data_IF_730240215604
#
_entry.id   IF_730240215604
#
_cell.length_a   1.000
_cell.length_b   1.000
_cell.length_c   1.000
_cell.angle_alpha   90.00
_cell.angle_beta   90.00
_cell.angle_gamma   90.00
#
_symmetry.space_group_name_H-M   'P 1'
#
loop_
_entity.id
_entity.type
_entity.pdbx_description
1 polymer ?
#
# COMPACT_ATOMS: atom_id res chain seq x y z
N UNK A 1 1.65 -23.81 -27.26
CA UNK A 1 1.82 -23.82 -25.86
C UNK A 1 3.18 -24.47 -25.19
N UNK A 2 4.61 -23.79 -25.95
CA UNK A 2 5.56 -24.17 -24.63
C UNK A 2 5.67 -23.71 -23.57
N UNK A 3 6.04 -24.61 -22.51
CA UNK A 3 5.97 -23.76 -21.20
C UNK A 3 7.30 -23.40 -21.16
N UNK A 4 7.49 -22.12 -21.05
CA UNK A 4 9.30 -21.63 -20.98
C UNK A 4 9.39 -21.62 -19.53
N UNK A 5 9.59 -22.99 -19.85
CA UNK A 5 10.27 -23.22 -17.91
C UNK A 5 11.76 -22.14 -18.04
N UNK A 6 11.81 -21.02 -18.44
CA UNK A 6 13.24 -20.34 -18.61
C UNK A 6 13.48 -20.98 -17.09
N UNK A 7 14.53 -21.11 -16.42
CA UNK A 7 14.90 -21.45 -15.12
C UNK A 7 14.90 -19.71 -14.51
N UNK A 8 14.31 -19.61 -13.38
CA UNK A 8 14.01 -18.40 -12.41
C UNK A 8 15.47 -18.30 -12.50
N UNK A 9 16.08 -17.26 -12.81
CA UNK A 9 16.97 -16.73 -12.29
C UNK A 9 17.03 -16.90 -10.58
N UNK A 10 18.33 -18.33 -9.93
CA UNK A 10 18.25 -18.27 -8.67
C UNK A 10 18.50 -16.54 -8.12
N UNK A 11 17.80 -16.16 -6.89
CA UNK A 11 18.23 -15.28 -6.26
C UNK A 11 20.05 -15.10 -5.84
N UNK A 12 20.86 -13.92 -5.99
CA UNK A 12 22.27 -14.19 -6.32
C UNK A 12 22.33 -14.55 -4.63
N UNK A 13 23.41 -15.13 -3.84
CA UNK A 13 23.80 -15.21 -2.91
C UNK A 13 23.71 -13.89 -2.11
N UNK A 14 23.17 -13.43 -0.81
CA UNK A 14 23.11 -12.45 0.55
C UNK A 14 25.03 -11.95 0.34
N UNK A 15 24.72 -10.31 -0.54
CA UNK A 15 26.32 -10.07 -0.05
C UNK A 15 26.77 -9.84 1.57
N UNK A 16 28.04 -10.14 1.71
CA UNK A 16 28.39 -10.39 2.77
C UNK A 16 28.32 -8.71 3.84
N UNK A 17 27.33 -8.21 4.83
CA UNK A 17 26.99 -7.14 5.75
C UNK A 17 25.70 -6.81 5.11
N UNK A 18 24.45 -7.47 4.53
CA UNK A 18 23.40 -6.89 3.96
C UNK A 18 22.49 -7.41 5.61
N UNK A 19 21.74 -6.68 6.08
CA UNK A 19 21.10 -6.94 7.03
C UNK A 19 20.26 -8.01 6.98
N UNK A 20 20.00 -8.77 8.34
CA UNK A 20 19.22 -10.35 8.13
C UNK A 20 17.52 -9.94 7.14
N UNK A 21 17.54 -8.79 8.04
CA UNK A 21 16.09 -7.83 7.55
C UNK A 21 15.92 -7.40 6.00
N UNK A 22 17.17 -7.16 5.09
CA UNK A 22 16.90 -7.54 3.62
C UNK A 22 17.03 -8.38 2.83
N UNK A 23 17.79 -8.97 3.81
CA UNK A 23 17.44 -11.05 2.70
C UNK A 23 16.35 -11.38 2.88
N UNK A 24 15.75 -11.12 3.86
CA UNK A 24 14.18 -12.04 3.93
C UNK A 24 13.08 -11.06 2.58
N UNK A 25 13.91 -9.87 1.89
CA UNK A 25 12.83 -9.56 0.90
C UNK A 25 13.61 -10.10 -0.28
N UNK A 26 11.85 -10.12 -1.25
CA UNK A 26 13.03 -10.87 -2.51
C UNK A 26 13.23 -9.78 -3.18
N UNK A 27 14.27 -10.01 -4.12
CA UNK A 27 15.55 -9.38 -4.63
C UNK A 27 15.27 -8.46 -5.61
N UNK A 28 13.96 -8.46 -5.98
CA UNK A 28 13.49 -6.83 -6.85
C UNK A 28 13.46 -5.63 -5.70
N UNK A 29 12.94 -5.74 -4.20
CA UNK A 29 13.09 -4.87 -3.44
C UNK A 29 14.15 -4.74 -2.57
N UNK A 30 15.19 -5.53 -2.66
CA UNK A 30 16.45 -5.22 -2.17
C UNK A 30 16.98 -3.62 -2.45
N UNK A 31 17.65 -3.03 -1.10
CA UNK A 31 18.03 -2.06 -1.56
C UNK A 31 20.03 -2.02 -2.47
N UNK A 32 20.04 -3.21 -2.31
CA UNK A 32 21.29 -4.07 -2.55
C UNK A 32 21.38 -4.08 -4.20
N UNK A 33 19.77 -4.43 -4.35
CA UNK A 33 19.71 -4.82 -6.13
C UNK A 33 20.33 -3.31 -7.23
N UNK A 34 20.92 -3.19 -8.02
CA UNK A 34 21.78 -2.59 -8.89
C UNK A 34 20.36 -1.21 -9.37
N UNK A 35 19.43 -1.99 -9.39
CA UNK A 35 18.08 -1.06 -10.10
C UNK A 35 17.63 -0.05 -8.93
N UNK A 36 17.29 -0.38 -7.90
CA UNK A 36 17.20 -0.07 -6.73
C UNK A 36 18.14 0.98 -6.18
N UNK A 37 19.34 0.50 -6.29
CA UNK A 37 20.55 1.58 -5.41
C UNK A 37 20.72 2.88 -6.45
N UNK A 38 20.78 2.24 -7.82
CA UNK A 38 21.03 3.68 -8.70
C UNK A 38 19.93 4.62 -8.71
N UNK A 39 18.50 4.00 -8.41
CA UNK A 39 17.28 5.37 -8.58
C UNK A 39 17.26 5.86 -6.70
N UNK A 40 18.38 5.25 -5.95
CA UNK A 40 18.21 5.65 -4.26
C UNK A 40 18.75 6.72 -4.82
N UNK A 41 19.85 6.30 -4.96
CA UNK A 41 21.30 7.93 -4.55
C UNK A 41 21.45 8.40 -3.79
N UNK A 42 21.42 9.46 -3.10
CA UNK A 42 21.48 9.41 -1.79
C UNK A 42 21.16 8.78 -0.70
N UNK A 43 19.97 8.60 -0.71
CA UNK A 43 18.81 7.77 -0.32
C UNK A 43 18.80 6.39 0.26
N UNK A 44 20.16 5.82 -0.19
CA UNK A 44 20.74 4.59 0.07
C UNK A 44 21.02 3.94 1.18
N UNK A 45 21.33 4.81 2.33
CA UNK A 45 21.37 4.76 3.85
C UNK A 45 19.64 4.66 4.54
N UNK A 46 18.70 4.72 3.73
CA UNK A 46 17.85 4.86 4.61
C UNK A 46 17.55 3.35 5.05
N UNK A 47 16.99 2.48 6.62
CA UNK A 47 16.94 1.78 7.26
C UNK A 47 16.15 1.09 6.81
N UNK A 48 16.34 -0.43 6.68
CA UNK A 48 14.96 -0.56 6.56
C UNK A 48 13.55 -0.88 7.44
N UNK A 49 12.69 -0.62 7.63
CA UNK A 49 11.52 0.09 8.34
C UNK A 49 11.04 -1.22 9.52
N UNK A 50 11.31 -0.63 10.69
CA UNK A 50 11.19 -1.10 11.75
C UNK A 50 9.46 -1.50 12.14
N UNK A 51 9.38 -2.52 11.65
CA UNK A 51 7.78 -2.90 12.10
C UNK A 51 7.55 -3.45 13.58
N UNK A 52 8.60 -3.71 13.95
CA UNK A 52 8.31 -4.02 15.40
C UNK A 52 7.50 -2.79 15.95
N UNK A 53 7.13 -1.39 16.42
CA UNK A 53 6.21 -0.85 16.61
C UNK A 53 4.88 -0.65 16.55
N UNK A 54 5.10 -0.75 15.30
CA UNK A 54 3.48 -1.20 14.68
C UNK A 54 3.15 -2.69 15.27
N UNK A 55 3.61 -3.58 15.19
CA UNK A 55 3.21 -5.12 15.62
C UNK A 55 2.60 -4.73 17.61
N UNK A 56 3.54 -3.76 18.16
CA UNK A 56 3.58 -3.48 19.90
C UNK A 56 2.06 -2.90 19.66
N UNK A 57 1.89 -1.66 18.99
CA UNK A 57 1.00 -0.68 19.47
C UNK A 57 -0.21 -1.39 18.32
N UNK A 58 -0.43 -2.18 17.22
CA UNK A 58 -1.65 -3.05 17.70
C UNK A 58 -1.92 -3.96 18.11
N UNK A 59 -1.03 -4.70 18.80
CA UNK A 59 -1.03 -5.85 20.19
C UNK A 59 -1.60 -5.17 20.90
N UNK A 60 -1.24 -3.85 21.67
CA UNK A 60 -2.00 -3.37 22.43
C UNK A 60 -3.72 -2.91 22.32
N UNK A 61 -3.61 -2.51 21.43
CA UNK A 61 -4.71 -2.32 20.81
C UNK A 61 -5.98 -3.42 20.92
N UNK A 62 -5.43 -4.98 20.46
CA UNK A 62 -6.37 -5.91 20.55
C UNK A 62 -6.51 -6.71 21.81
N UNK A 63 -5.48 -6.19 22.88
CA UNK A 63 -5.71 -6.82 23.99
C UNK A 63 -6.20 -5.47 25.13
N UNK A 64 -6.43 -4.21 24.45
CA UNK A 64 -7.22 -3.24 25.28
C UNK A 64 -8.85 -3.69 24.91
N UNK A 65 -9.03 -4.47 23.31
CA UNK A 65 -10.31 -4.38 23.23
C UNK A 65 -11.07 -5.74 23.76
N UNK A 66 -9.69 -6.40 23.84
CA UNK A 66 -10.25 -8.38 24.37
C UNK A 66 -10.60 -7.63 26.14
N UNK A 67 -10.10 -7.17 26.54
CA UNK A 67 -10.33 -6.62 28.01
C UNK A 67 -11.68 -5.89 27.91
N UNK A 68 -11.97 -4.77 27.27
CA UNK A 68 -13.32 -4.04 26.76
C UNK A 68 -14.24 -4.74 26.88
N UNK A 69 -14.21 -6.60 26.65
CA UNK A 69 -14.88 -7.43 26.71
C UNK A 69 -15.66 -7.70 28.12
N UNK A 70 -14.94 -7.08 28.50
CA UNK A 70 -14.85 -7.86 29.94
C UNK A 70 -15.17 -6.52 30.71
N UNK A 71 -14.59 -5.72 30.59
CA UNK A 71 -14.52 -4.35 31.24
C UNK A 71 -15.03 -3.58 30.63
N UNK A 72 -15.89 -2.75 30.88
CA UNK A 72 -16.64 -1.48 30.52
C UNK A 72 -16.22 -0.52 30.63
N UNK A 73 -15.64 0.11 31.39
CA UNK A 73 -14.69 1.02 31.70
C UNK A 73 -13.70 1.26 30.70
N UNK A 74 -13.02 0.31 30.43
CA UNK A 74 -11.93 0.17 29.04
C UNK A 74 -12.01 1.14 27.81
N UNK A 75 -13.34 0.88 27.24
CA UNK A 75 -14.04 1.05 26.09
C UNK A 75 -14.19 2.67 26.25
N UNK A 76 -14.47 2.87 27.53
CA UNK A 76 -14.74 4.49 27.87
C UNK A 76 -13.85 4.72 27.74
N UNK A 77 -12.47 4.74 27.81
CA UNK A 77 -11.21 5.04 28.19
C UNK A 77 -10.54 5.21 26.49
N UNK A 78 -10.89 4.28 25.93
CA UNK A 78 -10.69 4.33 24.52
C UNK A 78 -11.07 5.18 23.75
N UNK A 79 -12.42 5.20 24.01
CA UNK A 79 -12.85 6.25 23.53
C UNK A 79 -12.61 8.12 23.95
N UNK A 80 -12.24 8.32 24.73
CA UNK A 80 -11.98 9.45 25.03
C UNK A 80 -10.39 10.05 24.11
N UNK A 81 -9.68 8.71 23.66
CA UNK A 81 -9.31 8.85 22.75
C UNK A 81 -9.34 9.64 21.39
N UNK A 82 -10.68 9.58 20.98
CA UNK A 82 -10.95 9.92 19.85
C UNK A 82 -10.81 11.33 19.45
N UNK A 83 -11.20 12.03 20.51
CA UNK A 83 -11.03 13.80 20.12
C UNK A 83 -9.63 13.89 19.84
N UNK A 84 -8.79 12.95 19.69
CA UNK A 84 -7.31 13.57 19.64
C UNK A 84 -6.79 12.85 18.26
N UNK A 85 -7.68 11.61 18.50
CA UNK A 85 -7.30 11.14 16.56
C UNK A 85 -8.32 11.96 15.51
N UNK A 86 -9.48 12.19 15.56
CA UNK A 86 -10.54 13.18 14.84
C UNK A 86 -9.05 14.54 14.06
N UNK A 87 -8.79 15.04 15.36
CA UNK A 87 -7.74 16.48 15.43
C UNK A 87 -6.21 15.65 14.67
N UNK A 88 -5.86 14.70 14.58
CA UNK A 88 -4.97 14.29 13.72
C UNK A 88 -5.22 13.32 12.06
N UNK A 89 -6.31 13.15 11.98
CA UNK A 89 -7.03 12.67 10.69
C UNK A 89 -6.31 13.91 9.63
N UNK A 90 -6.78 15.25 9.68
CA UNK A 90 -6.43 16.08 8.42
C UNK A 90 -5.02 16.22 8.70
N UNK A 91 -4.02 15.97 9.46
CA UNK A 91 -2.92 16.28 9.17
C UNK A 91 -2.16 15.03 8.59
N UNK A 92 -2.85 13.45 9.46
CA UNK A 92 -2.22 12.04 8.56
C UNK A 92 -2.76 11.77 6.74
N UNK A 93 -3.87 12.17 6.58
CA UNK A 93 -4.50 12.27 5.24
C UNK A 93 -3.60 13.12 4.04
N UNK A 94 -2.66 14.63 4.60
CA UNK A 94 -2.41 15.54 3.86
C UNK A 94 -0.59 14.62 3.64
N UNK A 95 -0.59 14.30 4.85
CA UNK A 95 1.13 13.11 4.92
C UNK A 95 1.29 12.13 3.97
N UNK A 96 -0.39 11.35 3.76
CA UNK A 96 -0.47 10.02 3.22
C UNK A 96 -0.56 10.63 1.98
N UNK A 97 -1.48 11.38 1.13
CA UNK A 97 -1.33 11.63 0.26
C UNK A 97 -0.22 12.48 -0.31
N UNK A 98 0.75 13.63 0.05
CA UNK A 98 2.40 13.45 -0.30
C UNK A 98 2.78 12.52 -0.57
N UNK A 99 3.01 11.77 0.35
CA UNK A 99 3.40 10.38 0.02
C UNK A 99 3.53 9.53 -1.29
N UNK A 100 2.17 9.25 -1.50
CA UNK A 100 1.78 8.65 -2.50
C UNK A 100 1.84 9.46 -3.73
N UNK A 101 1.55 10.58 -3.66
CA UNK A 101 1.52 11.31 -4.90
C UNK A 101 3.47 11.09 -5.19
N UNK A 102 4.16 11.48 -4.44
CA UNK A 102 5.47 11.59 -4.53
C UNK A 102 6.11 10.54 -4.97
N UNK A 103 5.43 9.04 -4.74
CA UNK A 103 5.68 7.94 -5.12
C UNK A 103 5.36 7.67 -6.61
N UNK A 104 4.50 7.54 -6.64
CA UNK A 104 3.95 8.42 -8.15
C UNK A 104 4.52 8.92 -9.10
N UNK A 105 4.60 9.95 -8.86
CA UNK A 105 5.68 10.97 -9.74
C UNK A 105 6.90 10.25 -9.99
N UNK A 106 7.90 10.04 -8.70
CA UNK A 106 9.04 9.46 -8.65
C UNK A 106 9.37 8.68 -10.04
N UNK A 107 8.54 7.08 -9.36
CA UNK A 107 8.24 6.44 -10.15
C UNK A 107 8.02 6.71 -12.12
N UNK A 108 6.82 7.46 -12.18
CA UNK A 108 7.11 7.89 -13.51
C UNK A 108 8.01 8.35 -14.29
N UNK A 109 8.71 9.44 -13.11
CA UNK A 109 9.73 10.22 -13.87
C UNK A 109 11.03 9.01 -14.46
N UNK A 110 10.90 8.14 -13.75
CA UNK A 110 12.32 7.31 -13.48
C UNK A 110 12.30 6.27 -15.10
N UNK A 111 10.86 5.98 -15.02
CA UNK A 111 11.01 5.27 -16.55
C UNK A 111 10.36 6.15 -17.71
N UNK A 112 9.68 7.28 -17.46
CA UNK A 112 9.77 8.24 -18.80
C UNK A 112 11.47 8.37 -19.39
N UNK A 113 12.20 8.86 -18.02
CA UNK A 113 13.70 9.32 -18.56
C UNK A 113 14.13 7.51 -18.67
N UNK A 114 14.24 7.07 -18.55
CA UNK A 114 14.84 5.47 -19.19
C UNK A 114 14.46 5.31 -20.59
N UNK A 115 13.26 5.71 -21.09
CA UNK A 115 12.73 5.22 -21.94
C UNK A 115 13.15 6.43 -23.14
N UNK A 116 13.19 7.65 -22.60
CA UNK A 116 13.67 8.85 -23.28
C UNK A 116 15.42 8.35 -23.50
N UNK A 117 16.17 7.95 -22.34
CA UNK A 117 17.63 7.67 -22.98
C UNK A 117 18.14 6.54 -23.46
N UNK A 118 17.02 5.73 -23.79
CA UNK A 118 17.08 4.85 -24.57
C UNK A 118 17.98 3.31 -23.66
N UNK A 119 18.06 3.81 -22.08
CA UNK A 119 18.37 3.23 -21.29
C UNK A 119 17.69 1.54 -20.83
N UNK A 120 16.85 1.59 -20.94
CA UNK A 120 15.78 0.79 -20.92
C UNK A 120 16.50 -0.81 -21.96
N UNK A 121 16.79 -0.68 -23.31
CA UNK A 121 17.51 -1.48 -23.91
C UNK A 121 18.76 -1.89 -23.18
N UNK A 122 19.85 -1.36 -22.30
CA UNK A 122 20.48 -1.85 -21.77
C UNK A 122 20.47 -2.30 -20.28
N UNK A 123 19.25 -1.76 -20.08
CA UNK A 123 18.86 -3.01 -18.62
C UNK A 123 18.81 -4.08 -18.78
N UNK A 124 17.99 -4.39 -20.25
CA UNK A 124 17.45 -6.10 -20.56
C UNK A 124 18.48 -6.85 -21.00
N UNK A 125 19.74 -6.44 -21.69
CA UNK A 125 20.58 -6.79 -21.86
C UNK A 125 21.19 -8.03 -20.67
N UNK A 126 21.14 -7.61 -19.62
CA UNK A 126 21.27 -7.79 -17.96
C UNK A 126 20.18 -9.27 -18.04
N UNK A 127 21.01 -10.19 -17.16
CA UNK A 127 20.33 -11.48 -17.00
C UNK A 127 18.62 -11.03 -15.87
N UNK A 128 18.30 -9.96 -15.96
CA UNK A 128 17.13 -9.22 -14.98
C UNK A 128 16.13 -9.41 -16.04
N UNK A 129 14.72 -10.45 -15.48
CA UNK A 129 13.42 -10.30 -16.04
C UNK A 129 12.53 -8.73 -16.00
N UNK A 130 11.79 -8.47 -17.24
CA UNK A 130 11.02 -7.14 -17.24
C UNK A 130 10.68 -6.79 -15.87
N UNK A 131 9.50 -7.73 -15.45
CA UNK A 131 8.96 -7.72 -14.09
C UNK A 131 10.00 -6.81 -13.33
N UNK A 132 11.07 -7.57 -13.21
CA UNK A 132 12.05 -7.45 -12.40
C UNK A 132 12.52 -6.01 -12.16
N UNK A 133 13.23 -5.61 -13.26
CA UNK A 133 13.20 -3.94 -13.67
C UNK A 133 11.90 -3.04 -13.03
N UNK A 134 10.85 -3.23 -13.92
CA UNK A 134 9.51 -2.70 -13.43
C UNK A 134 9.63 -2.43 -12.09
N UNK A 135 9.51 -3.42 -11.21
CA UNK A 135 9.46 -3.78 -9.91
C UNK A 135 10.69 -3.00 -9.08
N UNK A 136 11.79 -2.91 -9.81
CA UNK A 136 12.83 -2.80 -9.19
C UNK A 136 12.94 -0.95 -8.91
N UNK A 137 12.18 -0.20 -10.07
CA UNK A 137 11.76 1.28 -10.15
C UNK A 137 10.81 1.76 -8.82
N UNK A 138 9.75 0.59 -8.93
CA UNK A 138 8.53 0.62 -7.92
C UNK A 138 9.39 0.71 -6.31
N UNK A 139 9.80 -0.67 -6.18
CA UNK A 139 10.51 -0.23 -4.89
C UNK A 139 11.59 0.95 -4.57
N UNK A 140 12.37 1.39 -5.68
CA UNK A 140 12.96 2.88 -5.28
C UNK A 140 12.66 3.89 -5.25
N UNK A 141 11.12 4.28 -5.77
CA UNK A 141 10.32 4.87 -5.33
C UNK A 141 9.71 5.08 -3.90
N UNK A 142 9.47 3.24 -3.42
CA UNK A 142 8.67 3.31 -2.12
C UNK A 142 9.95 3.65 -1.01
N UNK A 143 11.10 2.98 -1.07
CA UNK A 143 12.26 3.07 -0.45
C UNK A 143 12.83 4.87 0.23
N UNK A 144 12.59 5.68 -1.29
CA UNK A 144 12.61 7.70 -0.69
C UNK A 144 11.92 7.78 0.05
N UNK A 145 10.93 6.86 0.06
CA UNK A 145 9.50 7.33 1.57
C UNK A 145 9.26 6.59 2.15
N UNK A 146 10.22 5.81 2.54
CA UNK A 146 9.63 4.86 3.75
C UNK A 146 10.03 5.51 4.96
N UNK A 147 10.53 6.16 5.29
CA UNK A 147 10.22 6.81 6.87
C UNK A 147 9.08 7.46 6.78
N UNK A 148 8.80 8.46 5.52
CA UNK A 148 6.91 9.50 5.69
C UNK A 148 6.54 7.77 5.87
N UNK A 149 6.49 7.18 5.04
CA UNK A 149 5.24 5.75 5.22
C UNK A 149 5.37 4.87 6.45
N UNK A 150 6.79 5.28 7.21
CA UNK A 150 6.26 3.88 9.01
C UNK A 150 5.50 5.21 9.49
N UNK A 151 6.19 6.27 9.35
CA UNK A 151 5.20 7.42 10.32
C UNK A 151 3.57 7.18 10.25
N UNK A 152 3.30 7.09 9.46
CA UNK A 152 2.21 6.98 8.36
C UNK A 152 1.52 6.12 9.10
N UNK A 153 1.88 4.68 8.72
CA UNK A 153 1.59 3.64 9.25
C UNK A 153 1.47 3.40 11.21
N UNK A 154 2.35 4.07 11.55
CA UNK A 154 2.38 4.05 13.18
C UNK A 154 1.37 4.98 13.67
N UNK A 155 1.13 5.91 12.88
CA UNK A 155 -0.21 7.15 12.76
C UNK A 155 -1.48 6.66 13.03
N UNK A 156 -1.66 5.41 11.90
CA UNK A 156 -2.63 4.96 11.58
C UNK A 156 -2.93 3.84 12.77
N UNK A 157 -1.67 3.08 13.10
CA UNK A 157 -2.21 1.82 14.04
C UNK A 157 -2.22 3.08 15.58
N UNK A 158 -2.01 3.70 15.83
CA UNK A 158 -2.21 4.51 17.06
C UNK A 158 -3.83 5.36 16.76
N UNK A 159 -4.38 5.98 16.23
CA UNK A 159 -4.98 7.02 16.04
C UNK A 159 -6.22 5.64 15.00
N UNK A 160 -6.41 4.71 14.11
CA UNK A 160 -7.26 4.03 13.58
C UNK A 160 -8.31 3.14 14.57
N UNK A 161 -7.64 2.86 15.21
CA UNK A 161 -8.54 1.86 16.02
C UNK A 161 -9.61 2.79 16.67
N UNK A 162 -9.25 4.03 17.65
CA UNK A 162 -10.50 4.81 18.10
C UNK A 162 -11.88 5.54 17.14
N UNK A 163 -10.85 6.08 15.29
CA UNK A 163 -12.05 6.33 14.51
C UNK A 163 -12.50 4.96 14.12
N UNK A 164 -12.05 3.75 14.04
CA UNK A 164 -12.75 2.91 13.49
C UNK A 164 -13.65 2.39 14.83
N UNK A 165 -13.75 2.69 16.03
CA UNK A 165 -14.72 2.45 17.12
C UNK A 165 -16.08 3.75 17.10
N UNK A 166 -15.64 5.25 16.88
CA UNK A 166 -16.14 6.24 16.68
C UNK A 166 -17.42 5.84 15.31
N UNK A 167 -16.70 5.22 14.28
CA UNK A 167 -17.36 4.78 13.16
C UNK A 167 -18.32 3.40 13.30
N UNK A 168 -18.30 2.67 14.27
CA UNK A 168 -18.89 1.85 14.38
C UNK A 168 -19.89 1.48 15.57
N UNK A 169 -19.60 2.39 16.22
CA UNK A 169 -20.39 2.58 17.91
C UNK A 169 -21.86 3.12 17.35
N UNK A 170 -22.15 3.56 16.08
CA UNK A 170 -23.47 4.10 16.44
C UNK A 170 -24.33 2.66 15.54
N UNK A 171 -23.79 1.54 14.82
CA UNK A 171 -24.28 0.85 14.04
C UNK A 171 -24.33 -0.47 14.67
N UNK A 172 -23.00 -0.32 15.39
CA UNK A 172 -23.47 -2.05 16.76
C UNK A 172 -22.85 -0.82 18.17
N UNK A 173 -24.08 -1.24 18.63
CA UNK A 173 -23.98 -1.00 20.14
C UNK A 173 -22.70 -1.88 21.00
N UNK A 174 -21.93 -1.20 21.50
CA UNK A 174 -20.76 -2.14 22.06
C UNK A 174 -21.34 -3.13 23.22
N UNK A 175 -22.53 -2.56 23.97
CA UNK A 175 -22.94 -3.37 24.64
C UNK A 175 -23.86 -4.28 24.71
N UNK A 176 -24.80 -4.34 23.29
CA UNK A 176 -25.91 -4.99 23.49
C UNK A 176 -25.40 -6.58 21.98
N UNK A 177 -24.53 -6.11 21.43
CA UNK A 177 -23.83 -7.00 20.31
C UNK A 177 -22.89 -7.92 20.49
N UNK A 178 -22.74 -7.79 21.77
CA UNK A 178 -21.78 -8.66 22.31
C UNK A 178 -19.82 -8.58 21.98
N UNK A 179 -19.60 -10.00 21.48
CA UNK A 179 -18.17 -9.75 21.28
C UNK A 179 -18.44 -9.06 19.77
N UNK A 180 -19.06 -8.97 19.15
CA UNK A 180 -18.96 -8.83 17.40
C UNK A 180 -18.34 -7.89 16.70
N UNK A 181 -19.07 -6.78 17.75
CA UNK A 181 -18.25 -5.35 17.18
C UNK A 181 -16.72 -5.13 17.26
N UNK A 182 -16.34 -6.11 18.40
CA UNK A 182 -14.51 -5.92 18.35
C UNK A 182 -13.86 -6.49 17.33
N UNK A 183 -14.53 -8.24 17.03
CA UNK A 183 -14.20 -8.67 15.75
C UNK A 183 -13.92 -7.78 14.74
N UNK A 184 -14.60 -7.06 14.75
CA UNK A 184 -15.25 -5.90 13.38
C UNK A 184 -14.25 -4.77 13.35
N UNK A 185 -13.79 -4.21 14.83
CA UNK A 185 -12.78 -3.15 14.46
C UNK A 185 -11.85 -3.52 14.15
N UNK A 186 -11.31 -4.67 15.16
CA UNK A 186 -9.61 -5.93 14.69
C UNK A 186 -9.96 -5.87 13.37
N UNK A 187 -10.83 -6.42 12.77
CA UNK A 187 -10.71 -6.77 11.14
C UNK A 187 -10.41 -5.79 10.62
N UNK A 188 -10.93 -4.71 10.61
CA UNK A 188 -11.29 -3.19 10.08
C UNK A 188 -9.71 -2.35 10.00
N UNK A 189 -9.25 -2.74 11.44
CA UNK A 189 -8.06 -2.32 11.40
C UNK A 189 -6.79 -2.85 11.38
N UNK A 190 -6.85 -4.05 10.94
CA UNK A 190 -5.97 -4.86 10.49
C UNK A 190 -6.08 -5.00 8.50
N UNK A 191 -7.05 -4.65 7.98
CA UNK A 191 -7.26 -4.41 6.71
C UNK A 191 -7.04 -2.93 6.56
N UNK A 192 -7.26 -1.86 7.14
CA UNK A 192 -6.52 -0.62 7.00
C UNK A 192 -5.07 -0.55 7.10
N UNK A 193 -4.21 -1.33 7.81
CA UNK A 193 -3.00 -1.16 8.24
C UNK A 193 -2.17 -2.17 6.98
N UNK A 194 -3.29 -2.99 5.96
CA UNK A 194 -2.74 -3.62 5.24
C UNK A 194 -2.94 -2.40 3.82
N UNK A 195 -3.88 -1.80 3.38
CA UNK A 195 -4.27 -1.09 3.04
C UNK A 195 -2.61 0.20 2.44
N UNK A 196 -2.62 0.03 3.49
CA UNK A 196 -2.09 1.05 3.39
C UNK A 196 -0.33 1.03 3.24
N UNK A 197 -0.19 -0.38 3.71
CA UNK A 197 1.28 -0.70 2.86
C UNK A 197 0.97 -0.92 1.35
N UNK A 198 0.33 -1.83 0.50
CA UNK A 198 -0.39 -2.07 -0.72
C UNK A 198 -0.60 -0.79 -1.66
N UNK A 199 -1.30 0.03 -1.45
CA UNK A 199 -1.30 1.32 -1.74
C UNK A 199 -0.45 1.84 -2.27
N UNK A 200 1.31 2.50 -1.62
CA UNK A 200 2.56 2.68 -2.52
C UNK A 200 2.53 1.69 -2.99
N UNK A 201 2.63 0.13 -3.37
CA UNK A 201 2.78 -0.44 -4.13
C UNK A 201 2.24 -0.03 -5.42
N UNK A 202 0.94 -0.27 -5.47
CA UNK A 202 0.33 0.33 -6.56
C UNK A 202 0.11 1.11 -7.15
N UNK A 203 0.66 2.81 -6.65
CA UNK A 203 0.32 3.66 -7.07
C UNK A 203 2.19 3.86 -7.62
N UNK A 204 3.28 3.04 -7.08
CA UNK A 204 4.33 3.49 -7.69
C UNK A 204 3.94 2.47 -9.26
N UNK A 205 3.45 1.21 -9.27
CA UNK A 205 3.24 0.68 -10.22
C UNK A 205 2.32 1.47 -11.39
N UNK A 206 1.10 1.86 -11.12
CA UNK A 206 0.73 3.00 -12.00
C UNK A 206 1.82 4.40 -12.43
N UNK A 207 3.06 4.73 -12.06
CA UNK A 207 3.56 5.49 -11.97
C UNK A 207 4.48 4.98 -13.03
N UNK A 208 5.18 4.25 -12.69
CA UNK A 208 5.45 3.34 -13.98
C UNK A 208 5.03 2.91 -15.26
N UNK A 209 3.72 2.27 -15.17
CA UNK A 209 2.78 2.69 -15.83
C UNK A 209 2.74 3.28 -17.00
N UNK A 210 2.43 4.81 -16.78
CA UNK A 210 2.20 5.69 -17.13
C UNK A 210 3.27 6.62 -17.57
N UNK A 211 4.60 6.22 -16.73
CA UNK A 211 6.14 6.69 -17.51
C UNK A 211 6.40 5.87 -18.72
N UNK A 212 5.97 4.45 -18.92
CA UNK A 212 5.97 3.96 -19.84
C UNK A 212 5.20 4.35 -21.42
N UNK A 213 4.10 5.34 -21.23
CA UNK A 213 2.97 4.86 -22.15
C UNK A 213 3.80 7.01 -22.66
N UNK A 214 4.30 7.14 -21.69
CA UNK A 214 4.46 9.00 -21.51
C UNK A 214 5.58 9.09 -21.44
N UNK A 215 6.93 9.35 -22.79
CA UNK A 215 8.30 9.68 -22.35
C UNK A 215 8.67 11.13 -22.48
N UNK A 216 7.55 11.80 -22.10
CA UNK A 216 7.76 12.95 -21.81
C UNK A 216 7.93 13.19 -20.07
N UNK A 217 8.25 13.20 -19.54
CA UNK A 217 8.79 13.14 -17.67
C UNK A 217 7.83 14.18 -17.40
N UNK A 218 7.16 15.44 -17.42
CA UNK A 218 6.44 16.46 -17.02
C UNK A 218 5.04 15.81 -16.88
N UNK A 219 4.59 15.21 -18.17
CA UNK A 219 3.09 15.09 -18.34
C UNK A 219 3.28 13.89 -18.05
N UNK A 220 3.79 12.60 -18.33
CA UNK A 220 4.26 11.56 -16.88
C UNK A 220 3.76 11.84 -15.63
N UNK A 221 4.49 12.51 -14.78
CA UNK A 221 4.53 13.26 -13.40
C UNK A 221 3.27 13.54 -13.63
N UNK A 222 2.83 14.44 -14.17
CA UNK A 222 1.18 15.23 -13.99
C UNK A 222 0.12 14.03 -13.78
N UNK A 223 0.24 13.40 -15.03
CA UNK A 223 -0.85 12.49 -15.37
C UNK A 223 -0.93 11.48 -13.81
N UNK A 224 0.35 11.08 -13.50
CA UNK A 224 0.17 10.01 -12.19
C UNK A 224 -0.45 10.91 -10.89
N UNK A 225 -0.19 12.19 -10.73
CA UNK A 225 -0.56 12.91 -9.75
C UNK A 225 -1.91 13.04 -10.12
N UNK A 226 -2.45 13.28 -11.19
CA UNK A 226 -3.60 13.60 -11.58
C UNK A 226 -4.91 12.01 -11.03
N UNK A 227 -3.84 11.16 -11.32
CA UNK A 227 -4.73 9.28 -11.06
C UNK A 227 -4.74 9.34 -9.32
N UNK A 228 -3.54 9.94 -8.98
CA UNK A 228 -3.58 9.59 -7.42
C UNK A 228 -4.78 10.42 -6.73
N UNK A 229 -4.91 11.47 -6.98
CA UNK A 229 -6.09 12.69 -7.01
C UNK A 229 -7.61 11.92 -7.08
N UNK A 230 -7.53 11.92 -8.33
CA UNK A 230 -8.81 10.66 -9.06
C UNK A 230 -9.05 9.71 -7.90
N UNK A 231 -8.10 8.49 -7.71
CA UNK A 231 -8.19 7.65 -7.05
C UNK A 231 -8.70 8.11 -5.23
N UNK A 232 -8.13 8.75 -4.69
CA UNK A 232 -8.57 9.30 -3.18
C UNK A 232 -9.69 9.39 -3.22
N UNK A 233 -9.92 10.58 -4.83
CA UNK A 233 -11.66 11.20 -4.21
C UNK A 233 -13.13 9.51 -4.80
N UNK A 234 -12.07 8.59 -5.56
CA UNK A 234 -13.29 7.58 -5.90
C UNK A 234 -12.86 6.52 -4.62
N UNK A 235 -12.03 6.57 -4.14
CA UNK A 235 -12.13 5.55 -2.95
C UNK A 235 -12.91 6.13 -1.68
N UNK A 236 -12.37 7.38 -1.36
CA UNK A 236 -13.44 8.10 -0.72
C UNK A 236 -15.45 8.13 -0.74
N UNK A 237 -15.45 8.37 -2.13
CA UNK A 237 -16.70 8.60 -2.69
C UNK A 237 -17.56 6.67 -2.25
N UNK A 238 -16.61 5.90 -2.69
CA UNK A 238 -17.27 4.60 -2.48
C UNK A 238 -17.11 4.09 -0.73
N UNK A 239 -16.34 4.35 -0.18
CA UNK A 239 -16.27 4.34 1.36
C UNK A 239 -17.77 4.80 1.65
N UNK A 240 -18.08 6.08 1.51
CA UNK A 240 -19.31 6.91 2.16
C UNK A 240 -20.52 6.08 1.20
N UNK A 241 -20.76 5.51 -0.09
CA UNK A 241 -21.64 4.93 -0.66
C UNK A 241 -22.05 3.51 0.32
N UNK A 242 -20.53 2.79 0.66
CA UNK A 242 -20.90 1.55 0.96
C UNK A 242 -21.56 1.70 2.79
N UNK A 243 -21.48 2.73 3.32
CA UNK A 243 -22.16 3.19 4.65
C UNK A 243 -23.57 3.24 4.38
N UNK A 244 -23.80 3.61 3.67
CA UNK A 244 -25.56 3.74 3.42
C UNK A 244 -25.99 2.51 3.27
N UNK A 245 -25.39 1.92 1.71
CA UNK A 245 -26.03 0.33 1.79
C UNK A 245 -25.73 -0.85 3.27
N UNK A 246 -24.91 -0.21 4.25
CA UNK A 246 -24.87 -1.17 5.12
C UNK A 246 -26.18 -1.48 6.24
N UNK A 247 -26.58 -0.39 6.18
CA UNK A 247 -27.77 -0.13 7.04
C UNK A 247 -28.71 -0.56 6.28
N UNK A 248 -29.18 -0.74 4.76
CA UNK A 248 -29.74 -1.61 4.58
C UNK A 248 -29.86 -2.61 4.56
N UNK A 249 -28.59 -3.21 4.51
CA UNK A 249 -28.15 -4.67 4.39
C UNK A 249 -28.49 -5.35 5.44
N UNK A 250 -28.08 -4.95 6.61
CA UNK A 250 -28.31 -5.25 8.10
C UNK A 250 -29.80 -5.42 8.32
N UNK A 251 -30.57 -4.91 7.96
CA UNK A 251 -31.98 -5.42 7.73
C UNK A 251 -32.53 -7.08 7.40
N UNK A 252 -31.93 -7.21 6.65
CA UNK A 252 -31.41 -8.85 5.51
C UNK A 252 -31.28 -9.66 6.70
N UNK A 253 -30.72 -9.85 7.79
CA UNK A 253 -30.58 -10.55 8.65
C UNK A 253 -29.11 -11.23 8.21
N UNK A 254 -28.74 -11.60 6.93
CA UNK A 254 -27.07 -12.25 6.47
C UNK A 254 -26.31 -11.13 5.58
N UNK A 255 -27.08 -9.75 5.90
CA UNK A 255 -25.96 -8.68 5.61
C UNK A 255 -24.75 -8.13 6.46
N UNK A 256 -24.55 -8.73 7.21
CA UNK A 256 -23.04 -8.16 8.03
C UNK A 256 -21.86 -9.07 6.92
N UNK A 257 -22.49 -10.74 6.80
CA UNK A 257 -21.19 -11.05 6.22
C UNK A 257 -20.92 -10.83 4.69
N UNK A 258 -22.00 -10.39 4.33
CA UNK A 258 -21.86 -9.64 2.96
C UNK A 258 -21.05 -8.52 3.08
N UNK A 259 -21.30 -7.51 3.81
CA UNK A 259 -20.94 -5.76 4.01
C UNK A 259 -19.54 -6.17 4.73
N UNK A 260 -18.92 -7.40 5.22
CA UNK A 260 -17.64 -7.67 5.76
C UNK A 260 -17.02 -8.20 4.58
N UNK A 261 -17.89 -8.91 3.70
CA UNK A 261 -16.92 -9.33 2.48
C UNK A 261 -16.34 -7.99 1.21
N UNK A 262 -17.82 -6.86 1.02
CA UNK A 262 -17.30 -5.87 0.20
C UNK A 262 -15.88 -5.03 0.94
N UNK A 263 -16.06 -4.67 1.77
CA UNK A 263 -15.31 -3.56 2.61
C UNK A 263 -14.03 -4.11 1.91
N UNK A 264 -13.84 -5.79 3.13
CA UNK A 264 -12.36 -5.93 3.28
C UNK A 264 -12.07 -6.61 1.48
N UNK A 265 -12.89 -6.94 0.53
CA UNK A 265 -12.58 -7.31 -0.50
C UNK A 265 -12.19 -5.91 -1.14
N UNK A 266 -13.50 -4.82 -1.50
CA UNK A 266 -13.01 -3.80 -1.80
C UNK A 266 -11.16 -3.02 -1.63
N UNK A 267 -11.49 -3.08 -0.17
CA UNK A 267 -10.57 -2.12 0.08
C UNK A 267 -8.62 -2.90 -0.05
N UNK A 268 -8.27 -4.60 -0.18
CA UNK A 268 -7.36 -4.94 -0.84
C UNK A 268 -7.49 -5.48 -1.99
N UNK A 269 -8.57 -5.97 -2.62
CA UNK A 269 -8.32 -6.47 -3.92
C UNK A 269 -8.27 -5.74 -5.02
N UNK A 270 -8.78 -4.03 -4.46
CA UNK A 270 -8.15 -3.43 -5.88
C UNK A 270 -6.88 -2.59 -5.62
N UNK A 271 -5.98 -2.40 -4.07
CA UNK A 271 -4.75 -2.27 -3.94
C UNK A 271 -4.09 -3.16 -4.25
N UNK A 272 -4.26 -4.68 -4.51
CA UNK A 272 -3.36 -6.12 -4.92
C UNK A 272 -3.63 -6.26 -6.27
N UNK A 273 -5.09 -6.63 -7.21
CA UNK A 273 -5.09 -6.65 -7.88
C UNK A 273 -4.51 -5.92 -9.06
N UNK A 274 -4.96 -4.55 -9.17
CA UNK A 274 -4.83 -3.41 -9.86
C UNK A 274 -3.27 -3.40 -10.07
N UNK A 275 -2.35 -3.50 -9.25
CA UNK A 275 -0.52 -3.55 -9.87
C UNK A 275 -0.33 -4.75 -10.41
N UNK A 276 -1.08 -5.86 -10.28
CA UNK A 276 -0.47 -7.72 -10.88
C UNK A 276 -0.69 -7.11 -12.18
N UNK A 277 -2.22 -7.01 -12.55
CA UNK A 277 -3.18 -6.06 -13.65
C UNK A 277 -1.92 -5.31 -14.43
N UNK A 278 -1.65 -4.50 -13.88
CA UNK A 278 -1.09 -2.98 -14.26
C UNK A 278 0.58 -4.11 -15.19
N UNK A 279 1.21 -4.65 -13.79
CA UNK A 279 2.70 -5.24 -14.81
C UNK A 279 2.41 -6.02 -15.73
N UNK A 280 1.51 -6.96 -15.52
CA UNK A 280 1.28 -7.66 -16.95
C UNK A 280 0.93 -6.79 -17.77
N UNK A 281 0.15 -5.94 -17.66
CA UNK A 281 -0.17 -5.45 -19.09
C UNK A 281 1.03 -4.35 -19.98
N UNK A 282 1.94 -3.75 -18.89
CA UNK A 282 2.85 -3.13 -19.25
C UNK A 282 3.91 -4.06 -19.68
N UNK A 283 4.44 -4.95 -19.19
CA UNK A 283 5.43 -5.84 -19.91
C UNK A 283 5.09 -6.67 -20.89
N UNK A 284 3.63 -6.87 -21.20
CA UNK A 284 3.37 -7.21 -22.43
C UNK A 284 3.14 -6.22 -23.36
N UNK A 285 2.98 -4.74 -23.13
CA UNK A 285 3.46 -3.88 -24.63
C UNK A 285 4.51 -3.74 -24.74
N UNK A 286 5.50 -3.22 -23.53
CA UNK A 286 6.74 -2.95 -23.57
C UNK A 286 7.67 -4.29 -24.66
N UNK A 287 7.44 -5.54 -23.85
CA UNK A 287 8.13 -6.76 -25.15
C UNK A 287 7.60 -6.77 -26.04
N UNK A 288 6.54 -6.45 -26.30
CA UNK A 288 5.70 -6.12 -28.29
C UNK A 288 6.16 -4.57 -28.69
N UNK A 289 6.56 -3.46 -28.29
CA UNK A 289 7.49 -2.14 -28.37
C UNK A 289 8.93 -2.69 -28.81
N UNK A 290 9.64 -3.29 -28.24
CA UNK A 290 11.18 -3.50 -28.03
C UNK A 290 11.33 -4.96 -29.21
N UNK A 291 10.12 -5.31 -29.66
CA UNK A 291 10.29 -6.21 -30.79
C UNK A 291 10.38 -5.83 -32.08
N UNK A 292 9.65 -4.39 -32.27
CA UNK A 292 9.34 -4.36 -33.59
C UNK A 292 10.29 -3.09 -33.88
N UNK A 293 11.56 -2.71 -33.01
CA UNK A 293 12.50 -1.06 -32.96
C UNK A 293 13.67 -2.33 -33.46
#
# INVERSE_FOLDING_TARGET
MTADASPRASNPPPLSGEPAAMQSLPYWARATNPIVRRHLGLYWRTLPPEFEPIFYICGFWIALLVIGIFVAFVTVLASTVIVVSVLVIPVGAIFYARALISIAGNSAAVMADELRNNTMLLLMSTPMSLDQILLGKVASAIWRKMDDLILIVQGAAIFGPPLIIMHYAGLFPLRESGGLPFVLIIAMTLTSLLRLVLEPLMFGMVGVGIGAFLPIRSLAISVSVAWVGFYLLLINMLQQLNLQQLDFVLDSGDGLAWALAMIVLLDLALPVALPYALIRLVSALLSRRLRAG
#
